data_IF_612623502352
#
_entry.id   IF_612623502352
#
_cell.length_a   1.000
_cell.length_b   1.000
_cell.length_c   1.000
_cell.angle_alpha   90.00
_cell.angle_beta   90.00
_cell.angle_gamma   90.00
#
_symmetry.space_group_name_H-M   'P 1'
#
loop_
_entity.id
_entity.type
_entity.pdbx_description
1 polymer ?
#
# COMPACT_ATOMS: atom_id res chain seq x y z
N UNK A 1 -21.04 17.47 17.68
CA UNK A 1 -20.82 16.47 16.80
C UNK A 1 -19.89 17.14 15.56
N UNK A 2 -19.58 18.22 15.13
CA UNK A 2 -18.57 18.74 14.35
C UNK A 2 -17.46 18.88 15.05
N UNK A 3 -17.19 19.22 16.36
CA UNK A 3 -15.97 18.90 17.40
C UNK A 3 -15.07 17.79 17.11
N UNK A 4 -16.07 16.52 17.38
CA UNK A 4 -15.56 14.89 17.80
C UNK A 4 -14.82 14.74 16.56
N UNK A 5 -15.55 15.12 15.19
CA UNK A 5 -14.85 14.52 13.62
C UNK A 5 -14.16 15.17 13.47
N UNK A 6 -14.12 16.21 13.45
CA UNK A 6 -12.77 17.39 13.27
C UNK A 6 -11.51 17.11 14.49
N UNK A 7 -11.89 16.63 15.24
CA UNK A 7 -11.06 16.23 16.38
C UNK A 7 -10.40 14.83 16.08
N UNK A 8 -10.87 13.80 15.73
CA UNK A 8 -10.81 12.01 15.20
C UNK A 8 -10.31 12.61 13.45
N UNK A 9 -10.15 13.76 12.67
CA UNK A 9 -9.69 13.63 11.46
C UNK A 9 -7.90 14.27 11.48
N UNK A 10 -8.04 14.79 12.81
CA UNK A 10 -6.91 15.47 12.67
C UNK A 10 -5.95 14.36 13.39
N UNK A 11 -6.07 13.22 14.02
CA UNK A 11 -5.61 12.39 14.53
C UNK A 11 -5.62 11.13 13.15
N UNK A 12 -5.84 11.77 12.10
CA UNK A 12 -6.02 10.41 10.83
C UNK A 12 -6.98 9.47 10.82
N UNK A 13 -7.97 9.01 11.89
CA UNK A 13 -9.18 8.75 11.95
C UNK A 13 -10.09 9.06 11.26
N UNK A 14 -10.62 8.39 10.80
CA UNK A 14 -12.16 8.79 9.76
C UNK A 14 -13.07 8.34 10.73
N UNK A 15 -14.36 9.52 10.86
CA UNK A 15 -15.51 9.22 11.50
C UNK A 15 -16.50 8.27 11.01
N UNK A 16 -15.92 6.73 9.80
CA UNK A 16 -16.42 6.53 9.15
C UNK A 16 -15.84 5.03 9.42
N UNK A 17 -14.55 5.42 10.23
CA UNK A 17 -13.62 3.69 10.43
C UNK A 17 -14.97 2.76 11.25
N UNK A 18 -14.82 1.29 10.40
CA UNK A 18 -15.90 0.42 11.19
C UNK A 18 -15.11 0.33 12.44
N UNK A 19 -14.14 0.41 12.92
CA UNK A 19 -13.64 0.43 14.47
C UNK A 19 -14.60 1.21 15.33
N UNK A 20 -14.63 2.32 14.85
CA UNK A 20 -15.59 3.21 15.47
C UNK A 20 -17.28 3.44 15.45
N UNK A 21 -17.85 2.75 14.38
CA UNK A 21 -18.85 2.08 14.21
C UNK A 21 -19.77 2.41 15.25
N UNK A 22 -19.99 1.49 16.33
CA UNK A 22 -20.40 1.71 17.59
C UNK A 22 -20.76 2.58 18.42
N UNK A 23 -19.29 3.67 18.34
CA UNK A 23 -19.10 4.57 19.52
C UNK A 23 -20.13 5.55 18.62
N UNK A 24 -19.77 5.68 17.46
CA UNK A 24 -20.44 6.61 16.49
C UNK A 24 -21.98 6.55 16.00
N UNK A 25 -22.24 5.03 16.43
CA UNK A 25 -23.61 5.01 16.27
C UNK A 25 -24.72 5.76 17.75
N UNK A 26 -23.93 4.96 18.64
CA UNK A 26 -24.23 5.49 20.52
C UNK A 26 -24.51 6.98 20.45
N UNK A 27 -23.33 8.16 19.85
CA UNK A 27 -23.17 9.91 19.64
C UNK A 27 -24.37 9.85 18.94
N UNK A 28 -24.53 9.30 17.64
CA UNK A 28 -25.67 9.82 16.81
C UNK A 28 -27.40 9.60 17.38
N UNK A 29 -27.54 8.13 18.40
CA UNK A 29 -28.58 8.22 19.22
C UNK A 29 -28.95 9.50 20.17
N UNK A 30 -27.30 9.52 21.13
CA UNK A 30 -27.76 10.44 22.16
C UNK A 30 -27.88 11.58 21.83
N UNK A 31 -27.49 12.08 20.65
CA UNK A 31 -27.64 13.39 19.77
C UNK A 31 -29.14 13.77 19.20
N UNK A 32 -30.06 12.37 18.61
CA UNK A 32 -31.15 12.67 18.19
C UNK A 32 -32.55 12.43 19.37
N UNK A 33 -31.88 11.91 20.66
CA UNK A 33 -32.67 12.04 21.56
C UNK A 33 -32.48 13.09 22.79
N UNK A 34 -31.92 14.52 22.11
CA UNK A 34 -32.05 15.39 22.92
C UNK A 34 -32.50 16.47 22.28
N UNK A 35 -33.57 17.43 23.07
CA UNK A 35 -34.05 18.82 22.56
C UNK A 35 -33.21 19.43 22.82
N UNK A 36 -32.75 20.00 21.57
CA UNK A 36 -31.70 21.14 22.14
C UNK A 36 -30.46 20.73 22.01
N UNK A 37 -29.25 21.55 22.39
CA UNK A 37 -27.72 21.24 21.69
C UNK A 37 -27.49 20.64 22.89
N UNK A 38 -26.92 19.68 22.63
CA UNK A 38 -26.40 18.06 23.29
C UNK A 38 -25.34 18.81 24.19
N UNK A 39 -25.00 19.28 25.12
CA UNK A 39 -24.13 19.33 26.16
C UNK A 39 -23.52 17.41 26.29
N UNK A 40 -22.50 17.13 25.96
CA UNK A 40 -21.83 15.65 26.03
C UNK A 40 -21.10 15.82 27.46
N UNK A 41 -21.73 15.77 28.37
CA UNK A 41 -21.21 15.44 30.15
C UNK A 41 -20.18 14.03 29.88
N UNK A 42 -19.71 13.45 31.10
CA UNK A 42 -18.64 12.66 31.15
C UNK A 42 -19.37 11.32 31.39
N UNK A 43 -20.53 11.33 31.87
CA UNK A 43 -21.29 9.80 32.06
C UNK A 43 -21.90 9.46 30.59
N UNK A 44 -21.90 10.11 29.92
CA UNK A 44 -22.68 10.15 28.41
C UNK A 44 -21.20 9.81 27.57
N UNK A 45 -20.56 10.70 27.37
CA UNK A 45 -19.26 10.34 26.82
C UNK A 45 -18.61 9.08 26.90
N UNK A 46 -18.67 8.77 28.37
CA UNK A 46 -18.13 7.40 28.53
C UNK A 46 -19.01 6.05 27.92
N UNK A 47 -20.60 6.11 28.31
CA UNK A 47 -21.24 5.36 27.79
C UNK A 47 -20.99 5.23 25.74
N UNK A 48 -20.93 6.41 25.39
CA UNK A 48 -20.84 6.40 24.38
C UNK A 48 -19.00 5.59 23.60
N UNK A 49 -18.38 5.83 24.37
CA UNK A 49 -17.10 5.78 23.99
C UNK A 49 -16.23 4.52 24.22
N UNK A 50 -16.82 3.41 25.47
CA UNK A 50 -16.91 2.83 26.24
C UNK A 50 -15.83 1.50 26.05
N UNK A 51 -16.69 0.89 24.44
CA UNK A 51 -16.16 -0.22 23.47
C UNK A 51 -14.58 -0.04 22.68
N UNK A 52 -14.70 1.50 22.71
CA UNK A 52 -13.60 1.90 21.27
C UNK A 52 -12.94 2.99 22.29
N UNK A 53 -12.09 2.98 23.73
CA UNK A 53 -11.78 3.38 24.25
C UNK A 53 -10.07 3.32 24.36
N UNK A 54 -9.77 2.50 24.20
CA UNK A 54 -8.10 2.03 23.72
C UNK A 54 -8.16 2.96 22.13
N UNK A 55 -8.57 2.87 21.53
CA UNK A 55 -8.61 3.41 19.92
C UNK A 55 -8.22 4.37 20.20
N UNK A 56 -9.26 5.53 20.53
CA UNK A 56 -9.91 6.95 20.95
C UNK A 56 -8.45 7.50 22.12
N UNK A 57 -7.65 6.65 23.03
CA UNK A 57 -6.70 7.28 23.74
C UNK A 57 -5.43 6.82 23.03
N UNK A 58 -4.74 5.84 21.92
CA UNK A 58 -4.17 6.15 21.08
C UNK A 58 -3.88 7.45 20.21
N UNK A 59 -5.29 7.71 19.58
CA UNK A 59 -5.35 8.66 18.89
C UNK A 59 -5.01 10.00 19.64
N UNK A 60 -5.98 10.08 20.67
CA UNK A 60 -5.64 11.44 21.21
C UNK A 60 -4.36 11.78 22.08
N UNK A 61 -3.54 10.94 22.37
CA UNK A 61 -2.53 10.73 22.84
C UNK A 61 -1.18 10.79 22.02
N UNK A 62 -1.70 10.51 20.61
CA UNK A 62 -0.74 10.56 19.68
C UNK A 62 0.28 9.50 19.38
N UNK A 63 -0.50 7.96 19.91
CA UNK A 63 0.20 6.75 19.93
C UNK A 63 0.43 6.04 18.60
N UNK A 64 -0.06 6.80 17.43
CA UNK A 64 -0.39 6.12 16.34
C UNK A 64 1.18 6.29 15.85
N UNK A 65 1.45 5.37 14.27
CA UNK A 65 2.80 5.61 13.78
C UNK A 65 2.99 6.69 13.27
N UNK A 66 2.07 7.39 12.62
CA UNK A 66 2.53 8.87 12.60
C UNK A 66 1.75 9.88 13.97
N UNK A 67 2.16 10.26 14.76
CA UNK A 67 1.79 11.28 15.89
C UNK A 67 1.45 12.11 15.91
N UNK A 68 2.43 13.36 14.87
CA UNK A 68 1.95 14.44 14.23
C UNK A 68 0.62 14.27 12.54
N UNK A 69 0.49 13.48 13.10
CA UNK A 69 -0.72 12.85 11.36
C UNK A 69 -1.52 14.63 10.53
N UNK A 70 -1.46 15.13 11.21
CA UNK A 70 -1.82 16.39 10.33
C UNK A 70 -0.97 17.28 10.03
N UNK A 71 0.32 17.46 10.08
CA UNK A 71 1.13 18.18 9.89
C UNK A 71 1.81 16.99 8.99
N UNK A 72 1.73 15.90 8.53
CA UNK A 72 2.30 14.80 7.70
C UNK A 72 1.32 15.37 6.88
N UNK A 73 -0.48 15.02 6.61
CA UNK A 73 -1.01 15.30 6.16
C UNK A 73 -1.12 16.88 5.27
N UNK A 74 -0.43 17.72 5.69
CA UNK A 74 -0.34 18.73 4.93
C UNK A 74 0.83 18.57 4.26
N UNK A 75 2.11 18.10 4.26
CA UNK A 75 2.92 17.40 4.02
C UNK A 75 2.82 16.96 2.09
N UNK A 76 1.72 15.69 2.69
CA UNK A 76 1.43 15.26 1.22
C UNK A 76 0.57 15.74 0.73
N UNK A 77 -0.37 16.98 0.79
CA UNK A 77 -0.83 18.24 0.04
C UNK A 77 -0.02 19.07 -0.53
N UNK A 78 1.14 19.30 0.13
CA UNK A 78 2.17 19.98 -0.50
C UNK A 78 2.79 19.21 -1.55
N UNK A 79 3.06 17.89 -1.82
CA UNK A 79 3.28 17.14 -2.14
C UNK A 79 2.49 16.84 -3.89
N UNK A 80 1.57 16.85 -3.65
CA UNK A 80 0.00 16.45 -4.29
C UNK A 80 0.05 18.00 -5.36
N UNK A 81 0.50 18.95 -4.80
CA UNK A 81 -0.04 19.85 -5.57
C UNK A 81 1.43 20.22 -6.64
N UNK A 82 2.57 19.84 -5.74
CA UNK A 82 3.64 20.22 -6.65
C UNK A 82 3.80 19.13 -7.97
N UNK A 83 3.38 18.13 -8.01
CA UNK A 83 3.31 16.59 -8.35
C UNK A 83 1.96 17.05 -9.84
N UNK A 84 0.53 18.10 -9.53
CA UNK A 84 -0.14 18.10 -10.05
C UNK A 84 0.38 19.27 -11.66
N UNK A 85 1.47 19.67 -11.30
CA UNK A 85 2.19 20.45 -12.75
C UNK A 85 2.35 19.62 -13.65
N UNK A 86 2.59 18.21 -12.98
CA UNK A 86 3.36 17.29 -14.62
C UNK A 86 2.10 17.01 -15.75
N UNK A 87 2.81 17.61 -16.87
CA UNK A 87 1.64 17.35 -17.84
C UNK A 87 2.24 16.48 -18.63
N UNK A 88 2.80 15.82 -18.67
CA UNK A 88 3.74 14.57 -19.44
C UNK A 88 3.31 13.13 -19.31
N UNK A 89 3.11 12.73 -20.59
CA UNK A 89 2.84 11.47 -20.83
C UNK A 89 1.39 11.36 -21.33
N UNK A 90 1.42 10.07 -21.88
CA UNK A 90 -0.54 9.65 -22.64
C UNK A 90 -0.87 8.57 -22.21
N UNK A 91 -2.25 9.11 -21.48
CA UNK A 91 -3.16 8.02 -21.90
C UNK A 91 -3.11 6.55 -22.66
N UNK A 92 -3.25 5.64 -21.95
CA UNK A 92 -3.23 4.10 -22.16
C UNK A 92 -4.77 4.15 -23.30
N UNK A 93 -4.31 3.90 -24.34
CA UNK A 93 -5.26 3.87 -25.78
C UNK A 93 -5.58 2.55 -26.48
N UNK A 94 -5.21 1.30 -26.28
CA UNK A 94 -5.17 0.37 -26.57
C UNK A 94 -6.57 -0.57 -26.09
N UNK A 95 -7.20 -0.03 -25.27
CA UNK A 95 -8.68 -0.23 -24.88
C UNK A 95 -9.56 0.68 -24.84
N UNK A 96 -10.65 1.26 -25.39
CA UNK A 96 -11.45 2.10 -25.00
C UNK A 96 -11.76 2.91 -23.27
N UNK A 97 -11.83 1.62 -22.79
CA UNK A 97 -12.10 1.99 -21.42
C UNK A 97 -10.82 2.59 -20.62
N UNK A 98 -9.44 2.52 -21.01
CA UNK A 98 -8.47 3.22 -20.62
C UNK A 98 -8.37 4.53 -21.75
N UNK A 99 -9.07 4.69 -22.37
CA UNK A 99 -8.28 6.08 -23.12
C UNK A 99 -9.76 6.95 -23.26
N UNK A 100 -10.67 6.69 -22.62
CA UNK A 100 -11.79 7.74 -21.76
C UNK A 100 -11.41 8.39 -20.51
N UNK A 101 -10.44 8.31 -19.83
CA UNK A 101 -10.09 8.62 -18.78
C UNK A 101 -9.13 10.15 -19.19
N UNK A 102 -9.72 11.15 -18.46
CA UNK A 102 -9.32 13.01 -18.66
C UNK A 102 -7.62 12.59 -18.30
N UNK A 103 -6.76 12.87 -18.80
CA UNK A 103 -5.33 13.26 -18.70
C UNK A 103 -5.34 13.70 -17.39
N UNK A 104 -6.27 14.75 -17.05
CA UNK A 104 -6.08 15.63 -15.68
C UNK A 104 -6.64 15.06 -14.35
N UNK A 105 -7.15 13.74 -14.16
CA UNK A 105 -7.45 13.11 -13.06
C UNK A 105 -6.01 12.99 -12.37
N UNK A 106 -6.36 12.96 -11.05
CA UNK A 106 -4.50 13.25 -10.37
C UNK A 106 -5.80 12.36 -8.81
N UNK A 107 -4.81 11.65 -8.20
CA UNK A 107 -5.44 11.63 -7.32
C UNK A 107 -4.67 10.29 -6.18
N UNK A 108 -4.29 10.64 -4.97
CA UNK A 108 -3.40 10.24 -3.75
C UNK A 108 -4.09 9.57 -2.73
N UNK A 109 -4.28 8.48 -1.85
CA UNK A 109 -4.61 8.09 -1.06
C UNK A 109 -3.58 7.32 -0.34
N UNK A 110 -3.38 7.48 1.29
CA UNK A 110 -2.76 6.93 2.11
C UNK A 110 -3.46 5.99 3.43
N UNK A 111 -3.25 4.75 3.51
CA UNK A 111 -3.75 4.36 5.19
C UNK A 111 -2.64 3.88 5.66
N UNK A 112 -1.95 4.04 7.16
CA UNK A 112 -1.07 3.44 7.69
C UNK A 112 -1.40 2.20 8.34
N UNK A 113 -0.73 1.41 9.16
CA UNK A 113 -0.61 0.12 9.33
C UNK A 113 -1.33 0.22 10.86
N UNK A 114 -1.85 1.45 11.66
CA UNK A 114 -2.74 1.19 12.72
C UNK A 114 -3.99 2.28 12.34
N UNK A 115 -4.35 2.58 11.00
CA UNK A 115 -5.55 2.66 9.98
C UNK A 115 -5.81 4.40 10.23
N UNK A 116 -4.52 4.88 10.45
CA UNK A 116 -4.68 6.80 9.77
C UNK A 116 -5.01 6.95 8.34
N UNK A 117 -5.88 7.31 7.78
CA UNK A 117 -6.34 7.95 6.58
C UNK A 117 -6.21 9.03 6.12
N UNK A 118 -5.24 9.08 5.03
CA UNK A 118 -5.72 10.62 4.56
C UNK A 118 -6.02 11.01 2.60
N UNK A 119 -6.69 11.48 1.98
CA UNK A 119 -7.21 11.15 0.74
C UNK A 119 -6.77 12.81 -0.29
N UNK A 120 -6.82 12.85 -1.13
CA UNK A 120 -6.59 14.39 -1.83
C UNK A 120 -6.61 14.09 -3.36
N UNK A 121 -7.41 15.00 -3.89
CA UNK A 121 -7.28 14.52 -5.29
C UNK A 121 -8.64 13.77 -6.08
N UNK A 122 -8.57 13.26 -6.80
CA UNK A 122 -9.96 12.07 -7.61
C UNK A 122 -10.06 10.40 -7.12
N UNK A 123 -9.84 10.36 -5.64
CA UNK A 123 -9.85 9.65 -4.74
C UNK A 123 -10.66 8.31 -4.47
N UNK A 124 -11.96 8.63 -5.03
CA UNK A 124 -13.11 7.96 -5.19
C UNK A 124 -13.71 7.93 -6.51
N UNK A 125 -12.75 8.09 -7.81
CA UNK A 125 -13.16 7.72 -9.10
C UNK A 125 -12.54 6.25 -9.08
N UNK A 126 -13.43 5.22 -9.14
CA UNK A 126 -13.18 3.94 -10.04
C UNK A 126 -12.37 3.94 -11.40
N UNK A 127 -11.45 2.80 -11.29
CA UNK A 127 -10.17 2.34 -12.00
C UNK A 127 -9.69 0.94 -12.22
N UNK A 128 -9.56 0.23 -13.20
CA UNK A 128 -9.10 -1.06 -13.12
C UNK A 128 -7.39 -1.02 -12.44
N UNK A 129 -7.57 -2.52 -11.48
CA UNK A 129 -6.22 -2.53 -11.37
C UNK A 129 -5.46 -2.46 -12.39
N UNK A 130 -5.92 -3.62 -13.53
CA UNK A 130 -4.56 -3.49 -14.29
C UNK A 130 -3.56 -5.09 -13.78
N UNK A 131 -2.21 -4.39 -14.10
CA UNK A 131 -0.93 -4.89 -14.23
C UNK A 131 -1.24 -4.94 -11.72
N UNK A 132 -1.76 -3.76 -11.31
CA UNK A 132 -1.61 -3.75 -9.27
C UNK A 132 -2.07 -5.12 -9.09
N UNK A 133 -2.63 -6.31 -9.92
CA UNK A 133 -3.18 -7.23 -9.45
C UNK A 133 -2.50 -8.42 -9.05
N UNK A 134 -0.81 -8.05 -9.91
CA UNK A 134 0.01 -9.05 -10.17
C UNK A 134 0.49 -9.30 -8.66
N UNK A 135 0.94 -8.14 -7.97
CA UNK A 135 1.22 -9.23 -6.83
C UNK A 135 -0.01 -9.72 -5.83
N UNK A 136 -0.92 -9.15 -5.65
CA UNK A 136 -2.20 -9.71 -5.08
C UNK A 136 -1.94 -10.85 -5.07
N UNK A 137 -2.08 -10.86 -6.66
CA UNK A 137 -2.86 -12.44 -7.15
C UNK A 137 -1.57 -13.51 -6.78
N UNK A 138 0.27 -13.06 -6.65
CA UNK A 138 1.14 -13.99 -5.93
C UNK A 138 0.86 -14.20 -4.56
N UNK A 139 0.56 -13.01 -3.92
CA UNK A 139 0.46 -13.41 -2.62
C UNK A 139 -0.61 -14.58 -2.25
N UNK A 140 -1.79 -14.33 -3.05
CA UNK A 140 -3.31 -15.15 -2.48
C UNK A 140 -2.47 -16.74 -2.95
N UNK A 141 -1.62 -16.52 -4.31
CA UNK A 141 -0.91 -18.32 -4.75
C UNK A 141 -0.14 -18.77 -3.40
N UNK A 142 0.91 -18.22 -2.84
CA UNK A 142 1.59 -18.28 -1.91
C UNK A 142 1.12 -18.54 -0.74
N UNK A 143 -0.12 -17.95 0.00
CA UNK A 143 -0.85 -18.00 1.12
C UNK A 143 -1.94 -19.59 0.99
N UNK A 144 -2.27 -19.67 -0.27
CA UNK A 144 -3.08 -20.98 -0.22
C UNK A 144 -2.09 -22.54 -0.54
N UNK A 145 -0.76 -22.33 -1.30
CA UNK A 145 0.01 -23.52 -1.46
C UNK A 145 1.03 -23.38 -0.78
N UNK A 146 2.25 -22.91 -0.76
CA UNK A 146 3.21 -22.59 -0.06
C UNK A 146 4.82 -21.85 -0.90
N UNK A 147 5.54 -21.38 -0.84
CA UNK A 147 6.62 -20.80 -1.90
C UNK A 147 7.38 -21.29 -2.64
N UNK A 148 7.70 -22.49 -2.30
CA UNK A 148 8.38 -23.62 -2.93
C UNK A 148 7.99 -24.07 -4.26
N UNK A 149 6.17 -24.33 -3.79
CA UNK A 149 5.47 -24.79 -4.87
C UNK A 149 5.46 -23.80 -6.05
N UNK A 150 5.19 -22.22 -5.73
CA UNK A 150 4.60 -21.85 -6.33
C UNK A 150 6.04 -21.62 -7.14
N UNK A 151 7.04 -21.28 -6.81
CA UNK A 151 8.31 -21.33 -7.48
C UNK A 151 9.03 -22.90 -8.02
N UNK A 152 8.06 -23.48 -7.91
CA UNK A 152 8.65 -24.97 -8.87
C UNK A 152 8.19 -24.40 -10.20
N UNK A 153 7.23 -23.50 -10.72
CA UNK A 153 6.67 -23.09 -11.79
C UNK A 153 7.26 -21.84 -12.35
N UNK A 154 7.65 -20.54 -11.70
CA UNK A 154 7.61 -19.26 -11.73
C UNK A 154 9.26 -18.68 -11.00
N UNK A 155 9.46 -18.24 -11.49
CA UNK A 155 11.02 -17.99 -11.21
C UNK A 155 11.10 -16.46 -10.25
N UNK A 156 11.98 -15.53 -9.62
CA UNK A 156 12.06 -15.08 -9.00
C UNK A 156 12.85 -13.94 -9.57
N UNK A 157 13.43 -13.84 -10.56
CA UNK A 157 14.95 -12.98 -11.10
C UNK A 157 13.81 -11.50 -12.14
N UNK A 158 13.97 -10.52 -12.49
CA UNK A 158 14.07 -9.29 -13.32
C UNK A 158 14.45 -9.80 -14.41
N UNK A 159 12.62 -9.76 -15.33
CA UNK A 159 12.97 -10.22 -16.34
C UNK A 159 14.40 -9.28 -17.83
N UNK A 160 14.65 -7.88 -17.34
CA UNK A 160 15.06 -7.25 -17.68
C UNK A 160 14.26 -6.33 -18.92
N UNK A 161 14.92 -6.30 -20.04
CA UNK A 161 14.24 -5.54 -21.12
C UNK A 161 13.79 -6.59 -22.21
N UNK A 162 13.29 -7.53 -21.47
CA UNK A 162 12.22 -8.69 -22.04
C UNK A 162 11.21 -8.89 -21.42
N UNK A 163 10.73 -7.98 -20.41
CA UNK A 163 9.26 -7.78 -20.10
C UNK A 163 8.10 -7.90 -21.17
N UNK A 164 8.73 -7.65 -22.23
CA UNK A 164 7.67 -7.69 -23.39
C UNK A 164 7.75 -8.38 -24.48
N UNK A 165 8.52 -9.66 -24.73
CA UNK A 165 9.45 -10.41 -25.33
C UNK A 165 8.66 -11.90 -24.99
N UNK A 166 8.44 -12.87 -25.76
CA UNK A 166 8.00 -13.96 -25.45
C UNK A 166 9.59 -15.09 -25.28
N UNK A 167 9.76 -14.29 -23.74
CA UNK A 167 10.43 -15.19 -23.23
C UNK A 167 10.68 -15.67 -21.81
N UNK A 168 11.33 -16.72 -21.24
CA UNK A 168 10.65 -17.75 -20.73
C UNK A 168 12.75 -17.45 -20.20
N UNK A 169 12.95 -18.21 -18.79
CA UNK A 169 14.28 -18.12 -18.23
C UNK A 169 15.32 -19.43 -18.52
N UNK A 170 16.34 -20.31 -18.34
CA UNK A 170 17.02 -20.78 -18.69
C UNK A 170 16.54 -22.41 -18.37
N UNK A 171 15.53 -22.27 -17.40
CA UNK A 171 14.58 -23.58 -17.26
C UNK A 171 13.27 -23.74 -17.69
N UNK A 172 13.23 -22.58 -18.48
CA UNK A 172 11.62 -22.59 -19.60
C UNK A 172 10.65 -22.45 -18.20
N UNK A 173 11.11 -21.14 -17.38
CA UNK A 173 9.83 -20.47 -16.16
C UNK A 173 9.76 -19.18 -16.87
N UNK A 174 8.49 -18.69 -16.56
CA UNK A 174 8.25 -16.82 -16.53
C UNK A 174 9.55 -16.88 -15.40
N UNK A 175 10.09 -15.71 -15.90
CA UNK A 175 11.73 -14.86 -14.97
C UNK A 175 10.62 -14.47 -13.48
N UNK A 176 9.25 -13.70 -13.21
CA UNK A 176 8.87 -13.42 -12.06
C UNK A 176 7.21 -13.44 -12.39
N UNK A 177 6.18 -13.66 -11.14
CA UNK A 177 5.12 -13.31 -10.75
C UNK A 177 4.37 -11.66 -11.40
N UNK A 178 5.37 -10.73 -11.30
CA UNK A 178 4.88 -9.77 -12.05
C UNK A 178 5.21 -9.53 -13.58
N UNK A 179 5.70 -10.31 -14.22
CA UNK A 179 5.81 -10.13 -15.61
C UNK A 179 4.17 -10.65 -16.09
N UNK A 180 3.56 -10.42 -17.38
CA UNK A 180 2.59 -11.01 -17.76
C UNK A 180 2.73 -12.83 -17.82
N UNK A 181 4.22 -13.58 -18.09
CA UNK A 181 3.59 -14.86 -18.33
C UNK A 181 3.70 -15.22 -17.16
N UNK A 182 4.64 -14.79 -15.75
CA UNK A 182 3.91 -15.05 -14.86
C UNK A 182 2.78 -14.87 -13.86
N UNK A 183 2.24 -14.16 -14.40
CA UNK A 183 1.22 -13.86 -13.53
C UNK A 183 0.02 -14.46 -14.13
N UNK A 184 0.04 -15.04 -15.36
CA UNK A 184 -0.62 -15.89 -16.63
C UNK A 184 -0.56 -17.32 -15.57
N UNK A 185 0.64 -17.81 -15.01
CA UNK A 185 1.09 -19.25 -15.04
C UNK A 185 0.44 -19.17 -13.30
N UNK A 186 0.27 -18.21 -12.39
CA UNK A 186 -0.26 -18.02 -11.15
C UNK A 186 -1.67 -17.99 -11.33
N UNK A 187 -2.20 -17.88 -12.40
CA UNK A 187 -3.52 -17.80 -12.21
C UNK A 187 -4.20 -19.47 -12.41
N UNK A 188 -3.32 -20.05 -12.87
CA UNK A 188 -3.57 -21.72 -13.40
C UNK A 188 -3.27 -22.07 -11.88
N UNK A 189 -2.58 -21.97 -10.66
CA UNK A 189 -2.30 -22.58 -9.23
C UNK A 189 -3.18 -21.81 -8.38
N UNK A 190 -3.88 -20.61 -8.52
CA UNK A 190 -4.94 -20.79 -7.96
C UNK A 190 -6.05 -21.42 -7.90
N UNK A 191 -6.70 -22.45 -6.49
CA UNK A 191 -7.84 -22.85 -6.69
C UNK A 191 -7.91 -24.11 -7.62
N UNK A 192 -6.95 -24.55 -8.36
CA UNK A 192 -6.96 -25.14 -9.58
C UNK A 192 -7.99 -26.48 -10.07
N UNK A 193 -9.12 -26.46 -8.91
CA UNK A 193 -9.75 -27.92 -9.02
C UNK A 193 -11.16 -27.37 -8.78
N UNK A 194 -11.43 -25.78 -8.33
CA UNK A 194 -12.70 -24.60 -8.62
C UNK A 194 -13.03 -24.27 -10.00
N UNK A 195 -14.49 -24.30 -10.20
CA UNK A 195 -14.84 -23.78 -11.25
C UNK A 195 -14.57 -22.28 -11.76
N UNK A 196 -14.93 -21.66 -12.57
CA UNK A 196 -14.51 -20.67 -12.75
C UNK A 196 -15.13 -19.51 -12.21
N UNK A 197 -16.34 -19.49 -11.76
CA UNK A 197 -17.36 -18.46 -11.20
C UNK A 197 -16.80 -18.63 -9.61
N UNK A 198 -16.84 -19.95 -8.71
CA UNK A 198 -16.07 -19.91 -7.25
C UNK A 198 -14.58 -19.50 -7.40
N UNK A 199 -13.51 -19.59 -8.11
CA UNK A 199 -12.16 -19.01 -8.33
C UNK A 199 -12.43 -17.72 -8.29
N UNK A 200 -13.26 -17.39 -8.92
CA UNK A 200 -13.52 -15.67 -9.45
C UNK A 200 -13.94 -15.02 -7.78
N UNK A 201 -14.67 -15.48 -7.29
CA UNK A 201 -15.73 -15.08 -5.87
C UNK A 201 -14.45 -15.35 -5.10
N UNK A 202 -13.95 -16.72 -4.98
CA UNK A 202 -12.68 -16.51 -3.96
C UNK A 202 -11.41 -15.75 -4.12
N UNK A 203 -10.92 -15.35 -4.81
CA UNK A 203 -10.15 -14.08 -5.71
C UNK A 203 -10.65 -12.83 -5.12
N UNK A 204 -12.18 -12.49 -5.20
CA UNK A 204 -12.54 -11.24 -4.89
C UNK A 204 -12.78 -11.12 -3.52
N UNK A 205 -13.06 -11.97 -2.98
CA UNK A 205 -13.43 -12.16 -1.18
C UNK A 205 -11.75 -11.67 -0.29
N UNK A 206 -10.78 -12.30 -1.33
CA UNK A 206 -9.36 -11.69 -0.57
C UNK A 206 -9.31 -10.31 -0.64
N UNK A 207 -9.24 -9.74 -2.04
CA UNK A 207 -9.20 -8.28 -2.40
C UNK A 207 -9.94 -7.54 -1.37
N UNK A 208 -11.46 -8.06 -1.19
CA UNK A 208 -11.98 -7.46 -0.41
C UNK A 208 -11.57 -7.20 0.97
N UNK A 209 -11.23 -8.55 1.63
CA UNK A 209 -10.48 -8.32 2.78
C UNK A 209 -9.43 -7.57 3.21
N UNK A 210 -8.70 -7.66 2.36
CA UNK A 210 -7.35 -6.56 1.84
C UNK A 210 -7.86 -5.49 1.97
N UNK A 211 -8.63 -5.10 0.89
CA UNK A 211 -9.68 -3.50 1.27
C UNK A 211 -10.35 -3.08 2.12
N UNK A 212 -10.34 -3.87 3.38
CA UNK A 212 -11.07 -3.80 4.74
C UNK A 212 -12.75 -3.33 4.37
N UNK A 213 -13.08 -4.33 3.70
CA UNK A 213 -14.42 -3.65 2.79
C UNK A 213 -15.00 -2.84 2.13
N UNK A 214 -13.95 -1.97 1.88
CA UNK A 214 -14.08 -0.70 0.93
C UNK A 214 -14.18 -1.15 -0.48
N UNK A 215 -14.42 -0.40 -1.38
CA UNK A 215 -14.97 -0.56 -2.66
C UNK A 215 -14.30 -1.05 -3.45
N UNK A 216 -14.56 -2.48 -3.96
CA UNK A 216 -14.02 -3.42 -4.73
C UNK A 216 -15.22 -3.75 -5.92
N UNK A 217 -15.00 -3.70 -6.89
CA UNK A 217 -16.02 -3.83 -8.16
C UNK A 217 -15.35 -4.43 -9.19
N UNK A 218 -15.73 -4.71 -10.33
CA UNK A 218 -15.49 -5.82 -11.34
C UNK A 218 -15.99 -4.64 -12.51
N UNK A 219 -15.55 -4.48 -13.70
CA UNK A 219 -15.38 -3.98 -14.61
C UNK A 219 -15.80 -4.76 -16.11
N UNK A 220 -16.78 -5.37 -16.46
CA UNK A 220 -17.16 -6.72 -17.32
C UNK A 220 -16.71 -6.06 -18.70
N UNK A 221 -16.95 -4.80 -19.10
CA UNK A 221 -16.07 -4.44 -20.43
C UNK A 221 -14.75 -3.96 -20.32
N UNK A 222 -14.20 -4.52 -19.38
CA UNK A 222 -12.91 -4.09 -19.31
C UNK A 222 -12.50 -5.46 -20.00
N UNK A 223 -12.97 -6.12 -19.00
CA UNK A 223 -12.56 -7.62 -19.09
C UNK A 223 -13.15 -8.29 -20.61
N UNK A 224 -13.82 -7.46 -21.53
CA UNK A 224 -14.15 -8.23 -22.74
C UNK A 224 -13.48 -7.20 -23.94
N UNK A 225 -13.17 -6.48 -23.00
CA UNK A 225 -11.93 -5.44 -24.21
C UNK A 225 -10.40 -6.05 -24.02
N UNK A 226 -10.29 -6.60 -22.94
CA UNK A 226 -8.73 -7.13 -22.39
C UNK A 226 -8.14 -8.52 -23.44
N UNK A 227 -9.58 -9.04 -23.40
CA UNK A 227 -9.73 -10.48 -24.19
C UNK A 227 -9.94 -10.77 -25.62
N UNK A 228 -10.60 -9.41 -26.24
CA UNK A 228 -10.42 -8.89 -27.14
C UNK A 228 -9.68 -8.48 -28.14
N UNK A 229 -8.91 -7.78 -27.70
CA UNK A 229 -7.36 -7.34 -27.42
C UNK A 229 -6.47 -8.04 -26.96
N UNK A 230 -6.28 -9.39 -26.53
CA UNK A 230 -5.20 -10.05 -25.98
C UNK A 230 -4.25 -11.23 -26.72
N UNK A 231 -3.97 -11.01 -28.04
CA UNK A 231 -3.32 -11.44 -29.08
C UNK A 231 -2.18 -11.97 -28.55
N UNK A 232 -1.25 -10.76 -27.59
CA UNK A 232 0.40 -11.13 -27.10
C UNK A 232 -0.23 -12.25 -25.71
N UNK A 233 -1.07 -11.89 -25.22
CA UNK A 233 -1.34 -12.58 -24.01
C UNK A 233 -1.57 -13.92 -24.30
N UNK A 234 -2.42 -14.24 -25.37
CA UNK A 234 -2.80 -15.53 -26.03
C UNK A 234 -1.44 -16.19 -26.43
N UNK A 235 -0.63 -15.44 -27.24
CA UNK A 235 0.66 -15.71 -27.80
C UNK A 235 2.19 -16.38 -26.68
N UNK A 236 1.52 -15.53 -25.45
CA UNK A 236 2.64 -15.79 -24.69
C UNK A 236 2.50 -17.26 -23.86
N UNK A 237 0.77 -17.53 -23.29
CA UNK A 237 0.32 -18.40 -23.37
C UNK A 237 0.13 -20.05 -23.98
N UNK A 238 0.48 -20.05 -25.06
CA UNK A 238 0.78 -20.72 -26.51
C UNK A 238 2.12 -21.16 -26.10
N UNK A 239 2.79 -20.27 -25.90
CA UNK A 239 4.48 -20.05 -25.69
C UNK A 239 4.75 -21.32 -24.76
N UNK A 240 3.91 -21.03 -23.25
CA UNK A 240 4.40 -21.62 -22.19
C UNK A 240 3.53 -23.11 -22.30
N UNK A 241 2.31 -23.12 -23.07
CA UNK A 241 2.18 -24.19 -23.37
C UNK A 241 3.04 -25.28 -24.01
N UNK A 242 3.53 -25.02 -25.03
CA UNK A 242 4.33 -25.90 -25.62
C UNK A 242 5.78 -26.17 -24.71
N UNK A 243 6.40 -24.76 -23.90
CA UNK A 243 7.23 -25.43 -23.22
C UNK A 243 6.70 -26.25 -21.71
N UNK A 244 5.64 -26.41 -21.44
CA UNK A 244 5.11 -27.12 -20.80
C UNK A 244 4.99 -26.69 -19.05
N UNK A 245 5.33 -25.02 -19.38
CA UNK A 245 5.23 -24.31 -18.09
C UNK A 245 4.45 -24.50 -17.27
N UNK A 246 2.57 -24.94 -17.34
CA UNK A 246 1.50 -25.22 -16.85
C UNK A 246 1.85 -26.21 -15.84
N UNK A 247 1.27 -26.01 -14.63
CA UNK A 247 0.87 -27.73 -13.93
C UNK A 247 0.30 -28.59 -14.51
N UNK A 248 0.13 -29.82 -14.05
CA UNK A 248 -0.58 -31.09 -14.73
C UNK A 248 -2.28 -31.05 -14.73
N UNK A 249 -2.96 -30.97 -15.83
CA UNK A 249 -4.10 -30.78 -16.14
C UNK A 249 -4.60 -29.53 -15.78
N UNK A 250 -3.62 -28.07 -16.17
CA UNK A 250 -4.33 -26.88 -15.86
C UNK A 250 -4.68 -26.66 -17.65
N UNK A 251 -5.86 -25.81 -17.56
CA UNK A 251 -6.20 -25.36 -18.76
C UNK A 251 -6.08 -23.99 -19.06
N UNK A 252 -4.73 -23.48 -20.18
CA UNK A 252 -4.27 -22.63 -20.54
C UNK A 252 -5.57 -21.39 -20.99
N UNK A 253 -6.32 -21.86 -21.33
CA UNK A 253 -7.52 -20.49 -21.73
C UNK A 253 -8.36 -20.11 -20.76
N UNK A 254 -8.63 -21.27 -19.87
CA UNK A 254 -9.03 -20.87 -18.24
C UNK A 254 -7.89 -20.03 -17.60
N UNK A 255 -6.60 -20.43 -17.50
CA UNK A 255 -5.86 -19.34 -16.98
C UNK A 255 -5.70 -17.76 -17.53
N UNK A 256 -5.65 -17.74 -18.96
CA UNK A 256 -6.10 -16.62 -19.31
C UNK A 256 -7.07 -15.76 -19.33
N UNK A 257 -8.49 -16.64 -19.18
CA UNK A 257 -9.63 -15.64 -18.57
C UNK A 257 -9.57 -15.08 -17.40
N UNK A 258 -9.52 -15.85 -16.25
CA UNK A 258 -8.97 -15.65 -15.40
C UNK A 258 -8.08 -14.11 -14.47
N UNK A 259 -7.17 -14.53 -15.70
CA UNK A 259 -6.15 -13.60 -15.50
C UNK A 259 -6.89 -11.76 -16.34
N UNK A 260 -7.42 -11.95 -16.77
CA UNK A 260 -8.30 -10.69 -17.63
C UNK A 260 -9.44 -10.54 -16.64
N UNK A 261 -9.77 -11.37 -16.25
CA UNK A 261 -10.97 -10.89 -15.08
C UNK A 261 -10.06 -9.92 -13.89
N UNK A 262 -8.94 -10.77 -12.93
CA UNK A 262 -8.03 -9.81 -12.55
C UNK A 262 -7.38 -8.55 -12.49
N UNK A 263 -7.42 -8.66 -14.14
CA UNK A 263 -6.56 -7.27 -14.34
C UNK A 263 -8.25 -5.67 -14.65
N UNK A 264 -8.97 -6.86 -14.67
CA UNK A 264 -10.43 -6.12 -14.39
C UNK A 264 -11.22 -5.47 -13.16
N UNK A 265 -10.39 -6.05 -12.21
CA UNK A 265 -11.19 -5.71 -10.69
C UNK A 265 -11.11 -4.37 -10.85
N UNK A 266 -11.92 -3.34 -9.86
CA UNK A 266 -12.23 -2.05 -10.54
C UNK A 266 -11.78 -1.60 -8.51
N UNK A 267 -11.11 -0.56 -8.28
CA UNK A 267 -10.86 0.03 -7.31
C UNK A 267 -11.00 1.53 -7.02
N UNK A 268 -10.71 2.12 -6.10
CA UNK A 268 -10.37 3.43 -5.59
C UNK A 268 -8.97 3.23 -4.73
N UNK A 269 -8.83 4.82 -5.14
CA UNK A 269 -7.37 5.09 -4.48
C UNK A 269 -7.58 4.91 -3.09
N UNK A 270 -8.32 4.76 -2.08
CA UNK A 270 -9.79 4.42 -1.10
C UNK A 270 -8.83 3.60 -0.59
N UNK A 271 -9.63 2.58 -1.45
CA UNK A 271 -9.59 1.00 -0.93
C UNK A 271 -7.79 0.21 -1.54
N UNK A 272 -7.57 1.04 -2.55
CA UNK A 272 -6.46 0.47 -2.88
C UNK A 272 -5.43 1.15 -1.94
N UNK A 273 -5.10 2.19 -1.13
CA UNK A 273 -4.22 2.83 0.00
C UNK A 273 -4.27 1.64 1.15
N UNK A 274 -5.60 0.93 1.12
CA UNK A 274 -6.07 0.01 2.25
C UNK A 274 -5.28 -1.31 2.15
N UNK A 275 -5.73 -2.16 0.96
CA UNK A 275 -4.92 -3.13 0.15
C UNK A 275 -3.50 -3.15 0.71
N UNK A 276 -2.73 -1.93 -0.01
CA UNK A 276 -1.03 -1.86 0.39
C UNK A 276 -0.97 -1.38 1.97
N UNK A 277 -1.66 -1.00 2.83
CA UNK A 277 -1.44 -0.88 4.19
C UNK A 277 -1.51 -2.83 4.51
N UNK A 278 -2.54 -3.07 4.06
CA UNK A 278 -2.36 -5.06 4.61
C UNK A 278 -0.96 -5.52 4.18
N UNK A 279 -0.43 -5.26 3.13
CA UNK A 279 0.55 -5.65 2.95
C UNK A 279 1.60 -4.88 3.84
N UNK A 280 1.58 -3.54 4.09
CA UNK A 280 2.49 -2.76 4.79
C UNK A 280 2.30 -3.57 6.26
N UNK A 281 1.39 -3.96 6.35
CA UNK A 281 1.38 -4.59 8.25
C UNK A 281 1.58 -5.98 8.28
N UNK A 282 2.28 -6.64 7.26
CA UNK A 282 2.54 -8.38 7.36
C UNK A 282 1.49 -9.16 6.87
N UNK A 283 0.42 -8.45 6.46
CA UNK A 283 -0.98 -9.45 5.70
C UNK A 283 -2.38 -9.37 6.83
N UNK A 284 -2.15 -8.30 8.04
CA UNK A 284 -3.13 -7.83 8.89
C UNK A 284 -3.76 -6.83 8.07
N UNK A 285 -5.32 -6.73 7.78
CA UNK A 285 -5.93 -5.64 7.38
C UNK A 285 -6.00 -4.38 8.41
N UNK A 286 -5.40 -2.99 8.31
CA UNK A 286 -5.19 -2.18 9.20
C UNK A 286 -6.62 -1.73 9.92
N UNK A 287 -7.32 -1.81 9.23
CA UNK A 287 -9.20 -1.44 9.61
C UNK A 287 -9.97 -2.43 10.35
N UNK A 288 -9.69 -3.92 9.62
CA UNK A 288 -10.96 -4.49 10.21
C UNK A 288 -10.13 -5.68 11.81
N UNK A 289 -8.47 -5.18 11.35
CA UNK A 289 -7.95 -6.30 12.32
C UNK A 289 -8.10 -7.49 11.70
N UNK A 290 -8.52 -8.33 10.48
CA UNK A 290 -8.31 -9.68 10.28
C UNK A 290 -6.82 -9.60 8.97
N UNK A 291 -6.49 -11.19 9.62
CA UNK A 291 -5.34 -11.41 9.68
C UNK A 291 -5.78 -12.15 7.86
N UNK A 292 -5.36 -11.59 7.25
CA UNK A 292 -5.77 -11.88 5.28
C UNK A 292 -4.87 -12.93 4.85
N UNK A 293 -3.78 -12.40 4.91
CA UNK A 293 -2.57 -12.94 4.53
C UNK A 293 -1.15 -13.55 5.02
N UNK A 294 -0.76 -14.99 5.26
CA UNK A 294 0.60 -15.32 5.61
C UNK A 294 1.74 -14.07 5.50
N UNK A 295 2.49 -14.19 6.95
CA UNK A 295 3.97 -13.40 6.87
C UNK A 295 4.81 -13.30 5.75
N UNK A 296 4.93 -14.66 5.63
CA UNK A 296 5.66 -15.52 4.48
C UNK A 296 5.46 -14.85 2.78
N UNK A 297 4.17 -15.11 2.76
CA UNK A 297 3.42 -14.33 1.39
C UNK A 297 3.37 -12.93 1.49
N UNK A 298 3.51 -12.08 2.02
CA UNK A 298 4.10 -10.73 2.35
C UNK A 298 5.10 -10.37 2.13
N UNK A 299 5.90 -11.16 2.89
CA UNK A 299 7.41 -10.56 2.98
C UNK A 299 8.12 -11.30 1.00
N UNK A 300 7.42 -11.99 0.71
CA UNK A 300 7.91 -12.84 -0.72
C UNK A 300 7.47 -11.77 -1.65
N UNK A 301 6.18 -11.20 -1.78
CA UNK A 301 5.65 -10.10 -2.84
C UNK A 301 6.15 -9.10 -2.09
N UNK A 302 6.57 -8.58 -1.31
CA UNK A 302 7.27 -7.32 -0.89
C UNK A 302 8.75 -7.27 -1.98
N UNK A 303 9.20 -8.40 -1.63
CA UNK A 303 10.33 -8.74 -2.22
C UNK A 303 10.42 -8.54 -4.01
N UNK A 304 9.54 -9.30 -4.58
CA UNK A 304 9.00 -9.48 -6.19
C UNK A 304 8.65 -7.73 -6.17
N UNK A 305 8.10 -7.34 -5.76
CA UNK A 305 7.58 -5.65 -6.04
C UNK A 305 8.20 -4.97 -5.82
N UNK A 306 9.43 -4.88 -5.29
CA UNK A 306 10.44 -4.20 -4.99
C UNK A 306 11.63 -4.10 -6.09
N UNK A 307 11.80 -5.79 -6.71
CA UNK A 307 13.20 -5.82 -8.09
C UNK A 307 12.20 -5.75 -9.17
N UNK A 308 11.13 -6.26 -9.46
CA UNK A 308 10.37 -6.29 -10.65
C UNK A 308 8.41 -5.94 -11.07
N UNK A 309 8.34 -4.72 -9.73
CA UNK A 309 7.58 -4.50 -9.72
C UNK A 309 6.73 -2.85 -10.60
N UNK A 310 7.90 -2.28 -11.55
CA UNK A 310 7.43 -1.06 -12.70
C UNK A 310 8.40 -0.82 -13.31
N UNK A 311 7.81 -2.32 -14.32
CA UNK A 311 8.68 -2.62 -15.75
C UNK A 311 10.04 -2.61 -16.00
N UNK A 312 10.52 -2.03 -16.81
CA UNK A 312 11.54 -1.65 -17.47
C UNK A 312 12.05 -0.41 -16.19
N UNK A 313 11.62 0.38 -15.21
CA UNK A 313 12.17 1.54 -14.21
C UNK A 313 12.43 0.64 -12.79
N UNK A 314 12.13 -0.82 -12.61
CA UNK A 314 12.27 -1.58 -11.41
C UNK A 314 13.71 -1.23 -10.79
N UNK A 315 14.63 -0.98 -11.71
CA UNK A 315 15.77 -0.96 -11.25
C UNK A 315 15.74 0.71 -10.65
N UNK A 316 15.78 1.49 -11.43
CA UNK A 316 15.61 3.00 -11.03
C UNK A 316 14.51 3.30 -10.01
N UNK A 317 13.28 2.61 -9.63
CA UNK A 317 12.57 3.05 -8.52
C UNK A 317 13.07 2.34 -7.21
N UNK A 318 14.02 0.54 -7.77
CA UNK A 318 14.72 0.64 -6.06
C UNK A 318 15.55 2.00 -5.72
N UNK A 319 16.44 2.10 -6.91
CA UNK A 319 17.36 3.26 -6.40
C UNK A 319 16.93 4.41 -5.66
N UNK A 320 16.17 4.91 -6.57
CA UNK A 320 15.10 6.43 -6.50
C UNK A 320 14.59 6.78 -5.05
N UNK A 321 13.95 5.79 -4.82
CA UNK A 321 12.51 5.51 -4.19
C UNK A 321 12.64 4.25 -2.78
N UNK A 322 13.30 3.68 -3.43
CA UNK A 322 14.01 2.43 -2.27
C UNK A 322 13.11 1.58 -1.37
N UNK A 323 11.57 1.64 -2.11
CA UNK A 323 10.19 0.62 -1.38
C UNK A 323 10.03 -0.15 -2.96
N UNK A 324 9.16 -1.13 -2.16
CA UNK A 324 8.24 -1.64 -2.89
C UNK A 324 7.09 -1.24 -3.68
N UNK A 325 6.66 -1.94 -4.89
CA UNK A 325 6.03 -0.60 -5.90
C UNK A 325 5.10 -1.49 -6.96
N UNK A 326 4.00 -1.68 -7.48
CA UNK A 326 3.90 -1.85 -8.45
C UNK A 326 2.85 -1.21 -9.40
N UNK A 327 3.32 -0.83 -10.59
CA UNK A 327 2.40 0.26 -11.45
C UNK A 327 1.59 -1.11 -12.29
N UNK A 328 0.04 -0.17 -13.06
CA UNK A 328 -0.70 -0.69 -13.81
C UNK A 328 -0.64 0.43 -14.95
N UNK A 329 -1.61 -0.11 -16.03
CA UNK A 329 -1.57 1.20 -17.20
C UNK A 329 -2.74 1.78 -17.33
N UNK A 330 -3.26 1.42 -16.57
CA UNK A 330 -4.16 2.10 -15.63
C UNK A 330 -4.03 3.67 -15.16
N UNK A 331 -2.71 4.13 -14.54
CA UNK A 331 -1.94 5.16 -14.17
C UNK A 331 -2.10 4.42 -12.82
N UNK A 332 -2.44 3.56 -12.48
CA UNK A 332 -1.74 2.90 -10.68
C UNK A 332 -1.08 3.04 -10.25
N UNK A 333 -0.57 3.15 -8.95
CA UNK A 333 0.91 3.29 -9.01
C UNK A 333 0.45 2.51 -7.20
N UNK A 334 0.59 1.32 -6.70
CA UNK A 334 0.42 0.94 -5.39
C UNK A 334 1.82 0.44 -4.57
N UNK A 335 1.74 1.60 -3.82
CA UNK A 335 3.28 2.02 -3.16
C UNK A 335 3.24 1.45 -1.99
N UNK A 336 4.53 0.62 -1.26
CA UNK A 336 3.88 -0.28 0.61
C UNK A 336 5.11 0.70 0.88
N UNK A 337 5.14 1.37 2.27
CA UNK A 337 6.08 1.45 3.03
C UNK A 337 5.82 0.66 4.15
N UNK A 338 7.30 -0.40 4.15
CA UNK A 338 7.08 -1.27 4.87
C UNK A 338 6.48 -1.28 6.33
N UNK A 339 5.82 -1.67 7.14
CA UNK A 339 5.32 -1.18 8.84
C UNK A 339 5.13 -0.05 8.99
N UNK A 340 4.56 1.29 7.62
CA UNK A 340 4.28 1.83 7.83
C UNK A 340 2.99 2.62 7.61
N UNK A 341 2.97 2.33 6.07
CA UNK A 341 1.94 2.57 5.61
C UNK A 341 1.62 2.02 4.54
N UNK A 342 0.99 1.92 3.05
CA UNK A 342 0.12 1.56 1.95
C UNK A 342 -0.23 2.94 1.50
N UNK A 343 0.11 3.40 0.19
CA UNK A 343 -0.22 4.20 -0.92
C UNK A 343 -1.20 3.46 -2.01
N UNK A 344 -1.94 4.31 -2.75
CA UNK A 344 -2.19 4.03 -3.80
C UNK A 344 -2.23 5.38 -4.78
N UNK A 345 -1.32 5.93 -5.64
CA UNK A 345 -1.41 7.03 -6.53
C UNK A 345 -2.05 6.68 -7.80
N UNK A 346 -2.97 7.47 -8.55
CA UNK A 346 -3.89 7.48 -9.72
C UNK A 346 -3.48 8.37 -10.22
N UNK A 347 -3.17 8.60 -11.61
CA UNK A 347 -3.27 9.43 -12.88
C UNK A 347 -2.73 8.62 -14.09
N UNK A 348 -3.72 8.93 -15.33
CA UNK A 348 -3.98 8.08 -16.36
C UNK A 348 -2.88 8.41 -17.64
N UNK A 349 -1.80 9.46 -16.95
CA UNK A 349 -0.72 9.90 -18.04
C UNK A 349 0.88 8.68 -17.62
N UNK A 350 0.65 8.01 -18.77
CA UNK A 350 1.69 6.96 -18.50
C UNK A 350 3.08 7.55 -19.16
N UNK A 351 4.03 7.41 -18.64
CA UNK A 351 5.65 7.57 -19.25
C UNK A 351 5.73 6.44 -20.30
N UNK A 352 6.93 6.72 -20.93
CA UNK A 352 7.42 5.73 -22.03
C UNK A 352 7.45 4.26 -21.70
N UNK A 353 7.65 4.07 -20.79
CA UNK A 353 7.97 2.55 -20.04
C UNK A 353 6.41 2.18 -19.28
N UNK A 354 5.84 3.17 -19.13
CA UNK A 354 4.31 2.62 -19.16
C UNK A 354 3.92 2.77 -17.60
N UNK A 355 4.38 3.43 -16.98
CA UNK A 355 4.41 4.07 -15.37
C UNK A 355 3.90 5.68 -15.58
N UNK A 356 2.67 5.69 -14.15
CA UNK A 356 1.98 6.45 -14.11
C UNK A 356 3.59 7.90 -13.79
N UNK A 357 3.27 9.02 -14.84
CA UNK A 357 4.16 10.08 -14.46
C UNK A 357 4.44 10.65 -13.27
N UNK A 358 2.49 11.46 -13.15
CA UNK A 358 2.72 11.88 -11.55
C UNK A 358 2.80 11.10 -10.55
N UNK A 359 2.14 9.81 -10.30
CA UNK A 359 2.60 8.57 -9.53
C UNK A 359 4.37 8.82 -9.18
N UNK A 360 4.96 8.01 -10.41
CA UNK A 360 6.51 8.28 -10.07
C UNK A 360 7.20 9.65 -9.27
N UNK A 361 6.93 10.85 -9.85
CA UNK A 361 7.14 12.19 -9.47
C UNK A 361 6.46 12.27 -7.96
N UNK A 362 5.54 11.80 -7.70
CA UNK A 362 4.90 11.55 -6.16
C UNK A 362 6.01 10.80 -5.51
N UNK A 363 6.07 9.47 -5.34
CA UNK A 363 7.20 8.34 -4.67
C UNK A 363 8.50 8.89 -4.64
N UNK A 364 9.08 9.55 -5.22
CA UNK A 364 10.42 10.21 -5.32
C UNK A 364 10.32 11.43 -4.82
N UNK A 365 9.49 12.32 -4.60
CA UNK A 365 8.92 13.37 -3.53
C UNK A 365 9.00 13.17 -2.07
N UNK A 366 7.85 12.12 -2.18
CA UNK A 366 7.57 11.22 -1.02
C UNK A 366 8.89 11.10 -0.20
N UNK A 367 9.80 10.52 -0.81
CA UNK A 367 11.23 9.68 -0.31
C UNK A 367 12.51 10.65 -0.35
N UNK A 368 12.10 12.17 -1.04
CA UNK A 368 13.16 13.02 -0.74
C UNK A 368 13.09 13.88 0.72
N UNK A 369 11.40 14.02 1.11
CA UNK A 369 11.24 14.46 2.29
C UNK A 369 11.27 14.32 3.57
N UNK A 370 10.80 12.88 3.37
CA UNK A 370 10.83 11.28 4.50
C UNK A 370 12.04 10.79 4.51
N UNK A 371 12.18 10.11 5.59
CA UNK A 371 13.08 9.13 5.05
C UNK A 371 12.41 7.49 5.05
N UNK A 372 11.71 7.29 4.19
CA UNK A 372 11.23 6.18 3.89
C UNK A 372 11.93 5.18 3.00
N UNK A 373 12.80 5.92 2.62
CA UNK A 373 13.55 4.68 1.44
C UNK A 373 14.47 3.77 2.56
N UNK A 374 14.60 2.66 2.06
CA UNK A 374 15.15 1.41 2.79
C UNK A 374 16.76 1.41 3.21
N UNK A 375 17.36 2.19 2.81
CA UNK A 375 18.72 2.83 3.43
C UNK A 375 18.72 4.20 3.78
N UNK A 376 17.52 4.99 3.99
CA UNK A 376 17.73 6.13 4.32
C UNK A 376 18.12 6.31 5.94
N UNK A 377 17.88 5.25 7.14
CA UNK A 377 18.32 5.40 8.56
C UNK A 377 19.28 4.31 8.72
N UNK A 378 20.54 4.43 7.89
CA UNK A 378 22.16 4.29 8.20
C UNK A 378 22.70 5.48 8.75
N UNK A 379 23.53 5.26 9.97
CA UNK A 379 23.87 5.62 11.35
C UNK A 379 23.68 7.37 10.53
N UNK A 380 25.20 7.13 9.99
CA UNK A 380 25.58 8.56 9.21
C UNK A 380 24.97 9.26 7.88
N UNK A 381 24.00 8.56 7.85
CA UNK A 381 23.21 9.83 6.41
C UNK A 381 22.37 10.91 6.78
N UNK A 382 22.44 11.60 5.88
CA UNK A 382 21.59 12.95 5.85
C UNK A 382 19.90 13.12 6.37
N UNK A 383 19.93 13.79 7.28
CA UNK A 383 18.96 13.66 8.16
C UNK A 383 17.33 14.07 7.51
N UNK A 384 16.68 13.16 7.03
CA UNK A 384 15.29 13.87 6.42
C UNK A 384 14.04 13.86 7.34
N UNK A 385 13.12 14.07 7.56
CA UNK A 385 11.85 13.88 8.56
C UNK A 385 11.48 12.99 8.95
N UNK A 386 11.53 12.36 9.87
CA UNK A 386 10.81 10.97 10.13
C UNK A 386 9.72 11.23 10.92
N UNK A 387 8.21 10.85 10.05
CA UNK A 387 7.35 11.33 10.64
C UNK A 387 6.57 10.21 11.72
N UNK A 388 7.43 9.51 11.97
CA UNK A 388 6.72 8.47 13.29
C UNK A 388 7.80 8.91 14.74
N UNK A 389 8.25 10.07 14.84
CA UNK A 389 9.11 10.77 15.57
C UNK A 389 8.17 11.89 16.15
N UNK A 390 8.05 12.17 17.32
CA UNK A 390 7.49 13.33 17.51
C UNK A 390 8.63 14.32 17.88
N UNK A 391 8.41 15.70 17.69
CA UNK A 391 9.68 16.56 17.47
C UNK A 391 10.12 17.05 19.17
N UNK A 392 10.77 16.61 19.17
CA UNK A 392 11.73 16.32 20.84
C UNK A 392 12.37 15.05 20.85
N UNK A 393 12.47 14.51 20.48
CA UNK A 393 12.79 12.52 20.43
C UNK A 393 14.21 12.36 19.91
N UNK A 394 14.73 14.06 19.52
CA UNK A 394 16.35 13.70 19.40
C UNK A 394 17.07 13.45 20.50
N UNK A 395 16.32 13.18 21.95
CA UNK A 395 17.39 13.41 22.96
C UNK A 395 17.98 11.63 22.70
N UNK A 396 17.34 11.12 22.49
CA UNK A 396 18.04 9.94 22.89
C UNK A 396 19.53 9.31 21.82
N UNK A 397 19.23 10.35 20.75
CA UNK A 397 20.61 10.41 19.81
C UNK A 397 21.59 11.06 20.66
N UNK A 398 21.44 11.96 21.14
CA UNK A 398 22.28 12.89 22.34
C UNK A 398 22.93 12.23 22.90
N UNK A 399 21.69 11.16 23.82
CA UNK A 399 22.25 10.79 25.01
C UNK A 399 23.01 9.13 24.50
N UNK A 400 22.74 8.74 23.51
CA UNK A 400 24.08 7.37 23.16
C UNK A 400 25.04 8.38 22.35
N UNK A 401 25.39 9.36 21.46
CA UNK A 401 26.07 10.05 21.39
C UNK A 401 27.08 10.65 22.83
N UNK A 402 26.52 10.73 23.95
CA UNK A 402 27.37 11.20 25.42
C UNK A 402 27.95 10.13 26.20
N UNK A 403 26.83 8.99 25.88
CA UNK A 403 27.09 7.46 26.83
C UNK A 403 28.67 6.77 25.56
N UNK A 404 28.78 7.27 24.01
CA UNK A 404 30.02 6.59 24.03
C UNK A 404 31.01 7.78 23.85
N UNK A 405 30.68 8.57 24.58
CA UNK A 405 32.45 9.46 24.19
C UNK A 405 32.21 9.67 26.08
N UNK A 406 31.71 9.10 26.99
CA UNK A 406 31.91 8.71 27.97
C UNK A 406 32.42 7.60 28.48
N UNK A 407 32.78 6.76 27.41
CA UNK A 407 33.12 5.24 27.57
C UNK A 407 34.25 5.66 26.86
N UNK A 408 34.51 6.50 26.16
CA UNK A 408 35.88 6.63 25.68
C UNK A 408 36.87 7.65 26.50
N UNK A 409 36.19 8.43 27.03
CA UNK A 409 37.22 9.47 28.11
C UNK A 409 37.09 8.75 29.76
N UNK A 410 37.83 7.94 29.85
CA UNK A 410 38.36 7.32 31.38
C UNK A 410 38.09 8.22 32.33
N UNK A 411 37.63 7.45 33.63
CA UNK A 411 37.21 7.70 35.07
C UNK A 411 37.58 9.00 35.23
N UNK A 412 37.85 10.22 35.05
CA UNK A 412 37.93 11.63 36.06
C UNK A 412 37.16 12.37 35.66
N UNK A 413 35.95 12.71 36.19
CA UNK A 413 35.16 14.44 35.84
C UNK A 413 33.73 13.93 35.38
N UNK A 414 33.00 12.71 35.96
CA UNK A 414 31.51 12.55 36.06
C UNK A 414 30.69 12.86 36.81
N UNK A 415 31.09 13.71 37.73
CA UNK A 415 30.31 14.09 39.29
C UNK A 415 29.85 15.95 38.48
N UNK A 416 30.54 16.63 37.65
CA UNK A 416 30.68 17.74 37.05
C UNK A 416 29.66 17.97 35.98
N UNK A 417 29.68 16.83 34.99
CA UNK A 417 28.87 17.18 33.61
C UNK A 417 27.21 16.63 33.79
N UNK A 418 27.20 15.64 35.07
CA UNK A 418 25.45 15.38 35.00
C UNK A 418 24.76 16.42 36.01
N UNK A 419 25.43 17.00 37.01
CA UNK A 419 24.46 18.71 37.49
C UNK A 419 24.32 19.62 36.49
N UNK A 420 24.96 19.80 35.44
CA UNK A 420 24.59 20.88 34.33
C UNK A 420 23.89 20.38 33.13
N UNK A 421 23.51 19.20 33.41
CA UNK A 421 22.76 18.49 31.79
C UNK A 421 20.96 18.35 32.61
N UNK A 422 21.47 17.79 34.37
CA UNK A 422 20.13 17.54 35.05
C UNK A 422 19.67 19.23 35.88
N UNK A 423 19.14 19.75 35.06
CA UNK A 423 19.08 21.54 35.20
C UNK A 423 18.11 21.17 36.54
N UNK A 424 18.44 21.30 37.83
CA UNK A 424 17.39 21.97 38.34
C UNK A 424 16.27 21.69 38.82
N UNK A 425 15.85 20.96 40.00
CA UNK A 425 14.21 20.56 40.57
C UNK A 425 14.58 20.15 42.07
N UNK A 426 14.93 20.23 42.87
CA UNK A 426 14.84 19.48 44.20
C UNK A 426 15.09 21.05 45.27
N UNK A 427 14.54 22.07 45.48
CA UNK A 427 13.95 22.54 47.27
C UNK A 427 12.77 21.51 47.26
N UNK A 428 13.59 21.02 48.93
CA UNK A 428 12.11 20.88 49.79
C UNK A 428 11.74 19.52 50.07
N UNK A 429 12.53 18.65 50.77
CA UNK A 429 12.33 17.96 52.00
C UNK A 429 13.18 16.77 52.40
#
# INVERSE_FOLDING_TARGET
MPCIKQALKKTGLQPSDPRLRECMEKVRRAVKDSVGEVMMDRDLFHRCVGGNIVLLIQAFRKKFIIPEFDVFARKINEIYKTVQEQRDGKVADYIPQLAKFSPNLWGVSLCTVDGQRHSVGDTKQPFCLQSCVKPLQYAIAVHESDTEKVHSYVGMEPSGLKFNVLSLDEEDKPHNPMVNAGAILISSLIKPLANKAEKFDYFMEFVKKMAGQEYVGFSNATFQSEKETGDRNFAIGYYMKEKRCFPPGADMIDALDFYFQLCSIEVTCESGSVMAATLANGGICPITGERVLSAEAVRNTLSLMHSCGMYDFSGQMAFHVGLPAKSGVSGAILLVIPNVMGVMCWSPPLDKVGNSVRGIHFCQELVSQFNFHNYDNLRHFVKKQDPRRQDGDDREQVSFQLNVCCLQWGRVGTKKICSLICGHGSERL
#
